data_IF_995093913920
#
_entry.id   IF_995093913920
#
_cell.length_a   1.000
_cell.length_b   1.000
_cell.length_c   1.000
_cell.angle_alpha   90.00
_cell.angle_beta   90.00
_cell.angle_gamma   90.00
#
_symmetry.space_group_name_H-M   'P 1'
#
loop_
_entity.id
_entity.type
_entity.pdbx_description
1 polymer ?
#
# COMPACT_ATOMS: atom_id res chain seq x y z
N UNK A 1 15.13 -28.38 -12.11
CA UNK A 1 16.77 -27.59 -12.73
C UNK A 1 17.52 -27.52 -11.52
N UNK A 2 18.73 -27.61 -11.11
CA UNK A 2 19.11 -26.75 -10.50
C UNK A 2 19.16 -25.14 -10.51
N UNK A 3 19.50 -24.20 -9.48
CA UNK A 3 19.78 -22.92 -9.55
C UNK A 3 21.17 -22.67 -9.83
N UNK A 4 21.46 -22.19 -11.05
CA UNK A 4 22.66 -21.66 -11.55
C UNK A 4 23.30 -20.91 -10.29
N UNK A 5 24.84 -21.53 -10.09
CA UNK A 5 25.78 -20.83 -9.18
C UNK A 5 26.06 -19.52 -9.24
N UNK A 6 25.77 -18.51 -8.23
CA UNK A 6 25.73 -17.05 -8.47
C UNK A 6 27.15 -16.77 -8.90
N UNK A 7 28.53 -17.70 -8.90
CA UNK A 7 29.80 -17.27 -9.21
C UNK A 7 28.90 -17.48 -11.19
N UNK A 8 28.16 -18.07 -11.58
CA UNK A 8 28.79 -18.12 -13.45
C UNK A 8 28.23 -16.76 -13.47
N UNK A 9 27.18 -16.28 -13.37
CA UNK A 9 26.93 -14.87 -13.36
C UNK A 9 27.85 -13.39 -13.09
N UNK A 10 28.74 -13.96 -12.50
CA UNK A 10 29.94 -12.50 -11.89
C UNK A 10 30.94 -12.19 -12.87
N UNK A 11 31.36 -13.33 -13.16
CA UNK A 11 32.34 -13.60 -14.38
C UNK A 11 32.13 -12.70 -15.46
N UNK A 12 30.97 -12.85 -15.81
CA UNK A 12 30.42 -11.99 -17.18
C UNK A 12 29.88 -10.42 -17.07
N UNK A 13 29.84 -9.96 -15.86
CA UNK A 13 29.53 -8.47 -15.24
C UNK A 13 30.76 -7.89 -15.00
N UNK A 14 31.94 -8.65 -14.75
CA UNK A 14 32.99 -8.04 -14.68
C UNK A 14 33.84 -8.13 -15.59
N UNK A 15 34.04 -9.19 -16.68
CA UNK A 15 34.59 -8.07 -17.75
C UNK A 15 33.57 -7.33 -18.83
N UNK A 16 32.09 -7.53 -18.63
CA UNK A 16 31.56 -6.25 -19.08
C UNK A 16 32.17 -5.14 -18.55
N UNK A 17 32.53 -4.86 -17.18
CA UNK A 17 32.16 -4.01 -16.90
C UNK A 17 33.83 -3.48 -16.89
N UNK A 18 34.87 -4.03 -16.51
CA UNK A 18 36.16 -4.05 -17.37
C UNK A 18 36.64 -3.34 -19.40
N UNK A 19 35.71 -4.10 -19.99
CA UNK A 19 35.77 -3.81 -21.36
C UNK A 19 35.15 -2.31 -21.87
N UNK A 20 34.02 -2.29 -20.85
CA UNK A 20 33.53 -0.80 -20.80
C UNK A 20 34.27 0.36 -20.22
N UNK A 21 35.12 -0.60 -18.85
CA UNK A 21 35.94 0.80 -18.17
C UNK A 21 37.28 1.24 -19.21
N UNK A 22 37.77 0.07 -19.86
CA UNK A 22 39.21 0.27 -21.13
C UNK A 22 38.46 1.06 -21.99
N UNK A 23 36.85 0.99 -22.29
CA UNK A 23 36.71 1.69 -24.06
C UNK A 23 36.38 3.35 -23.70
N UNK A 24 35.85 3.23 -22.17
CA UNK A 24 36.00 4.89 -22.07
C UNK A 24 37.35 5.40 -21.06
N UNK A 25 38.39 4.50 -21.03
CA UNK A 25 39.37 5.44 -20.74
C UNK A 25 40.34 5.73 -21.61
N UNK A 26 40.10 5.31 -22.89
CA UNK A 26 40.86 5.24 -24.33
C UNK A 26 39.84 6.69 -25.24
N UNK A 27 38.83 7.01 -24.85
CA UNK A 27 38.45 8.20 -25.40
C UNK A 27 38.77 9.53 -24.37
N UNK A 28 39.27 10.59 -26.13
CA UNK A 28 39.67 11.89 -25.40
C UNK A 28 39.15 12.34 -24.04
N UNK A 29 39.61 13.46 -23.49
CA UNK A 29 39.06 13.77 -22.61
C UNK A 29 37.44 14.39 -22.51
N UNK A 30 37.35 15.45 -23.63
CA UNK A 30 36.22 15.89 -23.96
C UNK A 30 35.30 14.94 -24.17
N UNK A 31 35.18 13.49 -24.97
CA UNK A 31 34.93 12.52 -24.79
C UNK A 31 34.10 11.90 -23.72
N UNK A 32 35.14 11.53 -22.93
CA UNK A 32 34.87 11.25 -21.54
C UNK A 32 33.83 12.25 -20.45
N UNK A 33 34.02 13.61 -20.73
CA UNK A 33 33.15 14.63 -20.53
C UNK A 33 31.90 14.58 -20.60
N UNK A 34 31.74 14.60 -22.18
CA UNK A 34 30.46 14.21 -22.32
C UNK A 34 29.49 13.20 -21.81
N UNK A 35 30.42 11.69 -21.89
CA UNK A 35 29.56 10.56 -21.53
C UNK A 35 29.41 10.72 -19.73
N UNK A 36 30.47 11.31 -19.11
CA UNK A 36 29.88 11.49 -17.62
C UNK A 36 28.81 12.50 -17.51
N UNK A 37 28.85 13.45 -18.75
CA UNK A 37 27.59 14.55 -17.77
C UNK A 37 26.36 13.61 -18.67
N UNK A 38 26.15 13.08 -19.57
CA UNK A 38 25.12 12.12 -20.13
C UNK A 38 24.88 11.46 -19.10
N UNK A 39 25.70 10.23 -18.35
CA UNK A 39 25.35 9.58 -17.51
C UNK A 39 24.64 10.11 -16.19
N UNK A 40 25.20 10.94 -15.47
CA UNK A 40 24.94 12.31 -14.83
C UNK A 40 23.68 12.62 -15.00
N UNK A 41 23.03 12.98 -15.77
CA UNK A 41 22.01 13.53 -16.78
C UNK A 41 20.79 12.14 -16.91
N UNK A 42 21.33 11.40 -17.13
CA UNK A 42 20.23 10.07 -17.37
C UNK A 42 20.18 9.75 -15.89
N UNK A 43 21.03 9.44 -14.91
CA UNK A 43 20.54 9.05 -13.73
C UNK A 43 19.92 10.13 -12.81
N UNK A 44 19.82 11.48 -13.09
CA UNK A 44 19.01 12.43 -12.71
C UNK A 44 17.29 12.14 -13.30
N UNK A 45 17.51 11.90 -14.90
CA UNK A 45 16.28 11.59 -14.98
C UNK A 45 15.19 10.96 -14.73
N UNK A 46 16.48 9.83 -14.87
CA UNK A 46 15.87 8.54 -13.81
C UNK A 46 15.42 8.41 -12.73
N UNK A 47 16.13 9.16 -11.95
CA UNK A 47 15.40 9.59 -10.37
C UNK A 47 14.53 10.22 -10.39
N UNK A 48 14.17 11.48 -11.37
CA UNK A 48 13.08 12.29 -11.57
C UNK A 48 11.75 11.49 -11.96
N UNK A 49 11.51 10.82 -12.58
CA UNK A 49 10.97 9.84 -13.14
C UNK A 49 10.59 8.82 -12.34
N UNK A 50 11.27 8.03 -11.24
CA UNK A 50 10.90 7.33 -10.38
C UNK A 50 10.79 7.83 -9.52
N UNK A 51 11.27 8.84 -8.78
CA UNK A 51 10.67 9.50 -7.35
C UNK A 51 10.28 11.31 -7.37
N UNK A 52 10.05 11.91 -8.57
CA UNK A 52 9.84 12.83 -8.94
C UNK A 52 8.28 13.09 -8.17
N UNK A 53 7.22 12.33 -8.39
CA UNK A 53 5.92 12.20 -8.18
C UNK A 53 6.21 12.04 -6.24
N UNK A 54 6.71 11.19 -5.74
CA UNK A 54 6.94 10.99 -4.40
C UNK A 54 7.39 12.63 -3.42
N UNK A 55 8.72 13.16 -4.52
CA UNK A 55 9.14 14.35 -3.83
C UNK A 55 8.02 15.57 -3.93
N UNK A 56 7.05 15.42 -5.21
CA UNK A 56 5.96 16.78 -5.16
C UNK A 56 4.97 16.44 -4.10
N UNK A 57 4.53 15.15 -3.91
CA UNK A 57 3.66 14.86 -2.75
C UNK A 57 4.34 15.02 -1.31
N UNK A 58 5.78 14.96 -1.00
CA UNK A 58 6.44 15.15 0.23
C UNK A 58 6.33 16.70 0.37
N UNK A 59 6.58 17.38 -0.65
CA UNK A 59 6.43 18.58 -0.91
C UNK A 59 5.43 19.86 -0.64
N UNK A 60 4.33 19.15 -1.25
CA UNK A 60 2.88 19.92 -1.42
C UNK A 60 1.49 19.17 -0.44
N UNK A 61 2.06 18.03 0.66
CA UNK A 61 1.52 17.61 0.93
C UNK A 61 1.38 18.75 2.28
N UNK A 62 0.08 18.80 2.72
CA UNK A 62 -0.16 20.01 4.02
C UNK A 62 0.67 19.21 5.29
N UNK A 63 1.39 19.78 6.18
CA UNK A 63 1.56 18.86 7.70
C UNK A 63 0.16 18.81 8.25
N UNK A 64 0.28 17.85 8.57
CA UNK A 64 -1.26 17.63 9.29
C UNK A 64 -2.31 16.66 8.96
N UNK A 65 -2.64 16.40 7.07
CA UNK A 65 -3.31 15.50 6.59
C UNK A 65 -3.21 14.19 7.19
N UNK A 66 -3.71 13.69 8.00
CA UNK A 66 -3.88 12.72 8.67
C UNK A 66 -3.86 11.38 7.78
N UNK A 67 -3.18 10.67 7.65
CA UNK A 67 -3.11 9.29 7.06
C UNK A 67 -4.62 8.10 7.05
N UNK A 68 -5.74 9.12 6.43
CA UNK A 68 -6.55 8.65 6.76
C UNK A 68 -6.92 6.88 6.61
N UNK A 69 -6.07 6.20 6.15
CA UNK A 69 -6.12 4.93 5.63
C UNK A 69 -5.43 4.28 6.74
N UNK A 70 -4.58 4.96 7.62
CA UNK A 70 -4.06 4.05 8.86
C UNK A 70 -4.87 4.67 10.05
N UNK A 71 -5.55 6.01 10.31
CA UNK A 71 -6.71 6.02 10.92
C UNK A 71 -7.52 5.09 10.86
N UNK A 72 -8.26 4.90 9.60
CA UNK A 72 -9.40 3.43 9.11
C UNK A 72 -8.83 2.17 10.06
N UNK A 73 -7.90 2.20 10.23
CA UNK A 73 -7.70 0.62 10.33
C UNK A 73 -7.31 0.66 11.70
N UNK A 74 -6.59 1.37 12.34
CA UNK A 74 -6.13 1.72 13.53
C UNK A 74 -6.56 1.75 14.79
N UNK A 75 -7.52 2.74 14.16
CA UNK A 75 -8.71 3.38 14.92
C UNK A 75 -9.84 2.93 15.20
N UNK A 76 -10.60 2.01 14.10
CA UNK A 76 -11.66 0.95 14.21
C UNK A 76 -11.15 0.04 15.12
N UNK A 77 -9.81 -0.99 14.48
CA UNK A 77 -9.55 -2.34 15.04
C UNK A 77 -8.80 -2.01 16.09
N UNK A 78 -8.56 -0.90 16.85
CA UNK A 78 -8.31 -1.25 18.33
C UNK A 78 -9.24 -1.00 19.50
N UNK A 79 -10.45 0.30 18.73
CA UNK A 79 -11.25 0.68 19.88
C UNK A 79 -12.50 -0.42 19.68
N UNK A 80 -12.84 -1.25 18.73
CA UNK A 80 -13.61 -2.71 18.77
C UNK A 80 -13.06 -3.78 17.99
N UNK A 81 -11.83 -4.12 18.63
CA UNK A 81 -11.08 -5.23 18.75
C UNK A 81 -12.34 -6.17 19.44
N UNK A 82 -12.88 -5.77 20.95
CA UNK A 82 -13.07 -6.93 21.34
C UNK A 82 -14.39 -7.56 20.55
N UNK A 83 -15.36 -6.96 19.69
CA UNK A 83 -16.16 -7.32 18.76
C UNK A 83 -16.00 -8.18 17.77
N UNK A 84 -14.73 -7.24 17.10
CA UNK A 84 -14.58 -7.62 15.69
C UNK A 84 -13.51 -8.44 15.35
N UNK A 85 -12.40 -8.70 16.52
CA UNK A 85 -11.28 -9.52 16.73
C UNK A 85 -11.02 -9.03 15.15
N UNK A 86 -9.80 -9.94 14.60
CA UNK A 86 -8.47 -9.55 13.37
C UNK A 86 -8.99 -10.02 12.29
N UNK A 87 -10.08 -10.40 12.36
CA UNK A 87 -10.60 -11.99 10.94
C UNK A 87 -12.01 -11.24 10.30
N UNK A 88 -13.01 -10.60 11.20
CA UNK A 88 -13.95 -9.96 11.09
C UNK A 88 -14.33 -8.49 10.78
N UNK A 89 -13.03 -8.04 10.76
CA UNK A 89 -13.18 -6.48 10.62
C UNK A 89 -13.13 -5.76 9.44
N UNK A 90 -13.24 -6.51 8.62
CA UNK A 90 -13.74 -6.05 6.69
C UNK A 90 -15.18 -6.12 6.69
N UNK A 91 -15.50 -7.58 7.21
CA UNK A 91 -17.05 -8.35 7.08
C UNK A 91 -17.78 -7.20 7.91
N UNK A 92 -17.39 -6.68 8.83
CA UNK A 92 -18.31 -5.86 10.17
C UNK A 92 -18.49 -4.30 9.78
N UNK A 93 -17.12 -3.58 8.73
CA UNK A 93 -17.00 -2.38 7.46
C UNK A 93 -18.21 -2.66 7.16
N UNK A 94 -18.44 -3.64 5.91
CA UNK A 94 -19.02 -3.93 5.01
C UNK A 94 -20.73 -3.97 5.43
N UNK A 95 -21.08 -4.52 6.43
CA UNK A 95 -22.66 -4.52 7.28
C UNK A 95 -22.31 -3.39 7.85
N UNK A 96 -21.75 -2.41 8.63
CA UNK A 96 -22.03 -0.74 9.13
C UNK A 96 -22.12 -0.16 7.48
N UNK A 97 -21.53 -0.17 6.62
CA UNK A 97 -21.88 0.42 5.59
C UNK A 97 -23.19 0.56 4.71
N UNK A 98 -23.23 -0.87 5.25
CA UNK A 98 -25.24 -1.12 4.77
C UNK A 98 -25.91 0.20 5.56
N UNK A 99 -25.88 0.25 6.45
CA UNK A 99 -26.51 0.93 7.52
C UNK A 99 -26.21 2.28 7.51
N UNK A 100 -25.07 2.78 6.70
CA UNK A 100 -24.78 4.46 6.47
C UNK A 100 -24.77 4.74 4.98
N UNK A 101 -23.86 5.38 4.48
CA UNK A 101 -23.57 6.03 3.14
C UNK A 101 -23.92 5.04 2.25
N UNK A 102 -23.76 3.81 1.83
CA UNK A 102 -23.24 3.03 1.02
C UNK A 102 -21.73 3.07 -0.14
N UNK A 103 -21.09 3.49 0.73
CA UNK A 103 -19.92 3.82 -0.24
C UNK A 103 -19.06 2.99 -0.32
N UNK A 104 -19.47 1.98 -0.30
CA UNK A 104 -19.18 0.43 -1.22
C UNK A 104 -20.30 -0.08 -1.94
N UNK A 105 -20.07 -0.15 -3.24
CA UNK A 105 -20.89 -0.94 -3.94
C UNK A 105 -20.85 -2.84 -4.23
N UNK A 106 -21.70 -3.28 -4.97
CA UNK A 106 -21.95 -4.58 -4.84
C UNK A 106 -20.46 -4.94 -5.94
N UNK A 107 -19.79 -4.43 -6.44
CA UNK A 107 -18.70 -4.72 -7.16
C UNK A 107 -17.13 -4.52 -6.57
N UNK A 108 -17.58 -3.93 -5.09
CA UNK A 108 -16.59 -3.65 -4.04
C UNK A 108 -15.68 -5.10 -4.07
N UNK A 109 -13.95 -4.79 -3.66
CA UNK A 109 -13.16 -6.94 -3.63
C UNK A 109 -12.95 -6.20 -1.91
N UNK A 110 -12.65 -6.73 -1.58
CA UNK A 110 -12.20 -6.94 0.09
C UNK A 110 -11.23 -8.44 0.65
N UNK A 111 -10.58 -7.49 1.31
CA UNK A 111 -9.77 -8.63 1.79
C UNK A 111 -10.44 -9.77 2.69
N UNK A 112 -10.58 -11.43 2.46
CA UNK A 112 -10.83 -12.28 4.02
C UNK A 112 -9.49 -12.18 4.65
N UNK A 113 -9.28 -11.62 5.96
CA UNK A 113 -8.36 -11.63 6.35
C UNK A 113 -8.28 -13.07 7.27
N UNK A 114 -8.88 -13.93 7.17
CA UNK A 114 -8.78 -15.22 7.44
C UNK A 114 -7.93 -16.10 6.56
N UNK A 115 -8.56 -16.03 4.94
CA UNK A 115 -7.51 -16.33 3.73
C UNK A 115 -6.14 -16.09 3.22
N UNK A 116 -6.59 -14.40 3.78
CA UNK A 116 -6.10 -13.50 2.78
C UNK A 116 -6.30 -13.31 1.32
N UNK A 117 -7.44 -13.97 0.73
CA UNK A 117 -7.68 -13.80 -0.22
C UNK A 117 -8.26 -12.55 -0.37
N UNK A 118 -8.91 -11.90 -1.98
CA UNK A 118 -9.50 -10.79 -2.28
C UNK A 118 -10.38 -11.71 -2.98
N UNK A 119 -12.02 -11.28 -2.09
CA UNK A 119 -12.93 -12.27 -2.93
C UNK A 119 -14.01 -10.30 -2.66
N UNK A 120 -15.26 -11.33 -3.60
CA UNK A 120 -16.04 -9.97 -3.47
C UNK A 120 -16.97 -10.13 -2.48
N UNK A 121 -17.19 -8.85 -2.49
CA UNK A 121 -18.54 -8.03 -0.90
C UNK A 121 -19.13 -9.34 -0.13
N UNK A 122 -19.90 -9.62 -1.15
CA UNK A 122 -20.95 -10.56 -0.88
C UNK A 122 -20.63 -12.15 -0.51
N UNK A 123 -19.06 -12.44 -0.88
CA UNK A 123 -18.40 -13.73 -0.78
C UNK A 123 -17.45 -13.80 0.62
N UNK A 124 -17.27 -12.41 1.14
CA UNK A 124 -17.13 -12.72 2.37
C UNK A 124 -17.84 -13.28 3.87
N UNK A 125 -17.63 -14.31 4.67
CA UNK A 125 -17.87 -14.42 5.84
C UNK A 125 -18.85 -13.18 6.41
N UNK A 126 -20.14 -13.58 6.68
CA UNK A 126 -20.72 -12.09 7.54
C UNK A 126 -20.40 -12.05 8.59
N UNK A 127 -20.41 -10.31 9.33
CA UNK A 127 -20.15 -9.74 10.56
C UNK A 127 -20.56 -10.60 11.75
N UNK A 128 -19.98 -11.24 12.79
CA UNK A 128 -20.62 -11.73 13.94
C UNK A 128 -21.33 -10.45 15.05
N UNK A 129 -21.95 -9.54 14.11
CA UNK A 129 -23.41 -8.64 14.68
C UNK A 129 -23.51 -8.96 16.24
N UNK A 130 -24.02 -10.21 16.46
CA UNK A 130 -24.03 -10.49 18.08
C UNK A 130 -23.27 -10.12 19.26
N UNK A 131 -21.81 -9.70 18.60
CA UNK A 131 -20.69 -9.85 19.57
C UNK A 131 -20.27 -7.90 19.93
N UNK A 132 -21.57 -7.48 19.23
CA UNK A 132 -21.82 -6.28 19.38
C UNK A 132 -23.19 -5.35 20.44
N UNK A 133 -23.36 -5.31 21.24
CA UNK A 133 -24.36 -4.62 22.13
C UNK A 133 -24.98 -3.42 20.95
N UNK A 134 -26.19 -3.43 21.31
CA UNK A 134 -26.77 -2.22 20.55
C UNK A 134 -26.12 -0.56 20.55
N UNK A 135 -26.11 -0.27 21.62
CA UNK A 135 -25.20 1.18 22.01
C UNK A 135 -23.85 1.38 21.03
N UNK A 136 -23.14 -0.01 21.12
CA UNK A 136 -21.80 -0.70 20.61
C UNK A 136 -21.75 -0.25 18.90
N UNK A 137 -22.87 -0.85 18.78
CA UNK A 137 -22.53 -1.49 17.17
C UNK A 137 -23.02 0.10 16.44
N UNK A 138 -24.11 1.39 17.25
CA UNK A 138 -24.31 2.63 16.66
C UNK A 138 -23.35 3.11 16.62
N UNK A 139 -22.30 3.26 17.81
CA UNK A 139 -21.31 3.64 17.71
C UNK A 139 -20.38 4.09 16.94
N UNK A 140 -20.29 2.02 16.36
CA UNK A 140 -19.34 1.29 15.09
C UNK A 140 -19.90 2.43 13.64
N UNK A 141 -21.00 1.82 13.53
CA UNK A 141 -21.45 2.59 12.21
C UNK A 141 -21.69 4.19 12.26
N UNK A 142 -21.26 5.23 13.00
CA UNK A 142 -21.61 6.18 13.34
C UNK A 142 -19.52 6.31 12.80
N UNK A 143 -18.59 5.55 13.73
CA UNK A 143 -17.39 6.34 13.23
C UNK A 143 -17.17 5.73 12.16
N UNK A 144 -17.56 4.12 11.32
CA UNK A 144 -17.31 4.10 9.93
C UNK A 144 -17.52 5.44 9.11
N UNK A 145 -18.74 5.64 8.85
CA UNK A 145 -19.29 6.75 8.78
C UNK A 145 -18.47 7.83 8.58
N UNK A 146 -18.21 8.41 9.59
CA UNK A 146 -17.30 9.40 9.98
C UNK A 146 -15.80 9.11 8.79
N UNK A 147 -15.27 8.40 9.26
CA UNK A 147 -13.96 7.89 8.34
C UNK A 147 -13.97 7.95 7.10
N UNK A 148 -15.49 7.06 6.64
CA UNK A 148 -15.74 6.91 5.01
C UNK A 148 -15.77 8.78 4.68
N UNK A 149 -16.09 9.61 5.37
CA UNK A 149 -16.07 11.34 4.67
C UNK A 149 -14.44 11.90 4.86
N UNK A 150 -13.19 11.11 5.62
CA UNK A 150 -12.30 11.61 5.27
C UNK A 150 -11.30 10.75 4.38
N UNK A 151 -11.88 9.78 4.17
CA UNK A 151 -11.26 9.20 3.35
C UNK A 151 -11.20 9.43 1.72
N UNK A 152 -10.13 9.62 1.02
CA UNK A 152 -10.32 9.94 -0.53
C UNK A 152 -10.69 8.91 -1.17
N UNK A 153 -11.69 9.25 -2.33
CA UNK A 153 -12.31 8.64 -3.46
C UNK A 153 -11.76 7.35 -3.97
N UNK A 154 -10.15 8.09 -4.13
CA UNK A 154 -9.31 6.97 -4.93
C UNK A 154 -8.75 5.72 -3.85
N UNK A 155 -9.09 5.96 -2.84
CA UNK A 155 -8.28 4.89 -1.41
C UNK A 155 -9.46 3.67 -1.05
N UNK A 156 -10.86 4.41 -0.86
CA UNK A 156 -11.74 3.74 -1.12
C UNK A 156 -12.03 2.14 -0.90
N UNK A 157 -11.39 1.79 -2.42
CA UNK A 157 -11.14 0.23 -2.36
C UNK A 157 -10.44 -0.13 -2.20
N UNK A 158 -9.08 0.60 -2.27
CA UNK A 158 -8.26 -0.02 -1.66
C UNK A 158 -8.08 -0.37 -0.10
N UNK A 159 -8.70 0.11 0.39
CA UNK A 159 -8.42 0.54 2.15
C UNK A 159 -9.16 -1.27 2.69
N UNK A 160 -10.37 -1.65 1.54
CA UNK A 160 -11.29 -3.14 1.86
C UNK A 160 -9.86 -3.98 1.72
N UNK A 161 -8.77 -4.12 0.75
CA UNK A 161 -7.79 -5.07 0.40
C UNK A 161 -6.22 -4.94 0.79
N UNK A 162 -6.42 -3.90 1.86
CA UNK A 162 -5.07 -4.26 2.99
C UNK A 162 -5.50 -5.25 3.70
N UNK A 163 -3.74 -5.30 4.37
CA UNK A 163 -3.98 -6.64 5.33
C UNK A 163 -4.27 -5.96 7.00
N UNK A 164 -5.80 -5.28 6.60
CA UNK A 164 -6.03 -4.96 8.29
C UNK A 164 -5.08 -3.93 8.76
N UNK A 165 -5.26 -4.24 10.41
CA UNK A 165 -3.97 -3.39 11.51
C UNK A 165 -3.32 -4.55 11.98
N UNK A 166 -2.18 -4.12 12.79
CA UNK A 166 -1.30 -5.08 13.05
C UNK A 166 -1.54 -4.54 14.24
N UNK A 167 -2.47 -6.15 15.60
CA UNK A 167 -2.74 -5.89 16.37
C UNK A 167 -1.76 -5.18 17.70
N UNK A 168 -1.41 -5.11 18.61
CA UNK A 168 -0.57 -4.86 19.62
C UNK A 168 -0.23 -5.86 19.93
N UNK A 169 0.97 -6.79 20.26
CA UNK A 169 1.65 -7.75 20.84
C UNK A 169 0.54 -8.56 22.34
N UNK A 170 0.18 -9.67 22.16
CA UNK A 170 -0.73 -10.09 22.78
C UNK A 170 0.89 -10.41 23.91
#
# INVERSE_FOLDING_TARGET
>A
MPPMPLEAALIPIVCIGVLLWKAFTRRPARARAVARTAFVLLALASFALAYGGALREAATKPYGKTDAWGVFHYYLGAKYFSELDYTSFYACVLAADLEGPRVWDARAKVRDLSSYAIVGRDDIAPCPRDRFSPPRWSAFVRDVTALQSILPESERAAVLTDKGFNPPPS
#
